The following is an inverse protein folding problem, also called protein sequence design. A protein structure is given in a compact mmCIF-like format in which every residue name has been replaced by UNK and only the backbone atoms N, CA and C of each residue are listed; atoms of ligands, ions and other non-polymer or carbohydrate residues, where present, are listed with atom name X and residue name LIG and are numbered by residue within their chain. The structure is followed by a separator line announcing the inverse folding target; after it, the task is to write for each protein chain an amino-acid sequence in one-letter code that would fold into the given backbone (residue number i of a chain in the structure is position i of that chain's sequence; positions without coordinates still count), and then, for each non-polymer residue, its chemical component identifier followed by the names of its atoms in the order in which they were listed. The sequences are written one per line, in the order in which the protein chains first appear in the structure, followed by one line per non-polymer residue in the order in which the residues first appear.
data_IF_839034404864
#
_entry.id   IF_839034404864
#
_cell.length_a   1.000
_cell.length_b   1.000
_cell.length_c   1.000
_cell.angle_alpha   90.00
_cell.angle_beta   90.00
_cell.angle_gamma   90.00
#
_symmetry.space_group_name_H-M   'P 1'
#
loop_
_entity.id
_entity.type
_entity.pdbx_description
1 polymer ?
#
# COMPACT_ATOMS: atom_id res chain seq x y z
N UNK A 1 -15.05 -13.74 13.70
CA UNK A 1 -15.58 -15.06 14.63
C UNK A 1 -17.11 -14.23 14.41
N UNK A 2 -18.34 -15.17 13.95
CA UNK A 2 -19.59 -14.63 14.16
C UNK A 2 -20.44 -14.16 15.20
N UNK A 3 -20.41 -12.89 15.36
CA UNK A 3 -21.12 -12.55 16.96
C UNK A 3 -22.40 -13.57 17.39
N UNK A 4 -23.06 -14.15 16.45
CA UNK A 4 -24.29 -15.25 16.73
C UNK A 4 -23.91 -16.52 16.63
N UNK A 5 -24.22 -17.40 17.06
CA UNK A 5 -24.50 -18.91 17.55
C UNK A 5 -25.39 -19.44 16.23
N UNK A 6 -25.17 -20.57 15.12
CA UNK A 6 -26.47 -20.65 14.90
C UNK A 6 -26.22 -22.31 15.38
N UNK A 7 -27.92 -22.77 15.41
CA UNK A 7 -27.85 -23.81 15.65
C UNK A 7 -29.16 -24.77 14.97
N UNK A 8 -28.81 -25.15 13.68
CA UNK A 8 -29.15 -25.45 12.52
C UNK A 8 -30.82 -26.25 13.09
N UNK A 9 -30.10 -27.24 13.96
CA UNK A 9 -31.09 -28.59 13.92
C UNK A 9 -31.90 -28.63 15.02
N UNK A 10 -31.88 -26.99 15.61
CA UNK A 10 -33.21 -26.59 16.39
C UNK A 10 -33.72 -25.09 16.01
N UNK A 11 -33.44 -24.82 14.76
CA UNK A 11 -33.63 -23.72 14.30
C UNK A 11 -33.37 -22.34 15.19
N UNK A 12 -32.68 -22.54 16.29
CA UNK A 12 -32.67 -21.50 17.27
C UNK A 12 -31.02 -20.68 16.84
N UNK A 13 -31.05 -19.65 16.81
CA UNK A 13 -30.32 -18.67 17.12
C UNK A 13 -29.68 -18.12 18.67
N UNK A 14 -28.21 -18.20 18.83
CA UNK A 14 -27.72 -17.64 20.04
C UNK A 14 -27.14 -17.07 19.81
N UNK A 15 -27.02 -15.85 21.12
CA UNK A 15 -26.04 -14.55 21.53
C UNK A 15 -26.07 -14.60 23.38
N UNK A 16 -24.74 -14.40 24.05
CA UNK A 16 -24.69 -14.11 25.24
C UNK A 16 -25.33 -14.96 26.17
N UNK A 17 -25.23 -16.25 25.47
CA UNK A 17 -26.09 -17.07 26.60
C UNK A 17 -27.44 -17.20 26.34
N UNK A 18 -28.29 -16.29 25.67
CA UNK A 18 -29.69 -16.43 25.44
C UNK A 18 -30.18 -17.02 23.83
N UNK A 19 -30.95 -17.60 23.86
CA UNK A 19 -30.94 -18.80 22.89
C UNK A 19 -32.86 -18.15 22.00
N UNK A 20 -32.79 -17.67 20.75
CA UNK A 20 -33.88 -17.67 20.40
C UNK A 20 -34.57 -18.68 19.10
N UNK A 21 -35.60 -20.02 19.30
CA UNK A 21 -35.99 -19.97 18.40
C UNK A 21 -36.82 -20.13 17.94
N UNK A 22 -36.74 -20.13 16.02
CA UNK A 22 -37.25 -19.62 14.88
C UNK A 22 -38.20 -20.25 14.04
N UNK A 23 -39.36 -20.14 13.46
CA UNK A 23 -40.24 -21.09 12.47
C UNK A 23 -39.14 -21.73 11.42
N UNK A 24 -39.10 -22.26 10.29
CA UNK A 24 -38.52 -22.65 9.54
C UNK A 24 -37.78 -21.15 8.55
N UNK A 25 -39.00 -21.18 7.69
CA UNK A 25 -39.04 -19.60 6.97
C UNK A 25 -38.10 -17.95 7.86
N UNK A 26 -38.35 -18.08 9.35
CA UNK A 26 -37.70 -17.21 9.71
C UNK A 26 -36.62 -17.52 10.13
N UNK A 27 -35.80 -18.60 10.44
CA UNK A 27 -34.51 -18.69 10.35
C UNK A 27 -33.70 -18.92 9.00
N UNK A 28 -34.53 -18.79 7.92
CA UNK A 28 -33.67 -19.51 6.60
C UNK A 28 -34.24 -17.81 6.21
N UNK A 29 -34.76 -16.88 6.60
CA UNK A 29 -35.30 -15.99 6.02
C UNK A 29 -34.04 -14.28 6.90
N UNK A 30 -33.50 -15.07 8.19
CA UNK A 30 -32.66 -14.47 9.15
C UNK A 30 -31.36 -14.48 9.00
N UNK A 31 -31.36 -16.22 8.57
CA UNK A 31 -29.93 -16.47 8.00
C UNK A 31 -29.31 -16.19 6.81
N UNK A 32 -30.18 -15.62 5.29
CA UNK A 32 -29.85 -15.03 4.50
C UNK A 32 -29.45 -13.71 4.51
N UNK A 33 -30.49 -12.80 5.43
CA UNK A 33 -30.24 -11.48 5.82
C UNK A 33 -29.05 -11.67 6.54
N UNK A 34 -28.65 -12.33 7.67
CA UNK A 34 -27.10 -11.96 8.44
C UNK A 34 -26.35 -12.30 7.61
N UNK A 35 -26.08 -13.59 6.48
CA UNK A 35 -25.32 -13.74 5.27
C UNK A 35 -24.69 -12.35 4.74
N UNK A 36 -25.39 -11.98 4.09
CA UNK A 36 -26.02 -10.75 3.42
C UNK A 36 -26.21 -9.38 4.32
N UNK A 37 -25.50 -9.52 5.51
CA UNK A 37 -25.90 -7.95 6.16
C UNK A 37 -25.21 -6.89 5.62
N UNK A 38 -25.75 -5.25 5.57
CA UNK A 38 -25.91 -4.03 5.29
C UNK A 38 -26.49 -4.31 3.93
N UNK A 39 -26.32 -4.82 2.58
CA UNK A 39 -27.01 -5.27 1.79
C UNK A 39 -28.67 -5.01 1.73
N UNK A 40 -28.94 -4.17 0.95
CA UNK A 40 -30.94 -4.34 0.86
C UNK A 40 -31.25 -4.74 -0.38
N UNK A 41 -31.73 -5.67 -0.10
CA UNK A 41 -32.75 -6.85 -1.32
C UNK A 41 -34.29 -6.18 -1.35
N UNK A 42 -34.72 -6.16 -2.38
CA UNK A 42 -36.18 -6.20 -2.45
C UNK A 42 -37.18 -7.35 -2.24
N UNK A 43 -38.14 -7.37 -2.19
CA UNK A 43 -39.11 -8.21 -1.59
C UNK A 43 -39.11 -9.72 -2.52
N UNK A 44 -39.11 -9.24 -3.71
CA UNK A 44 -38.91 -10.40 -4.77
C UNK A 44 -37.60 -10.66 -4.29
N UNK A 45 -36.62 -10.19 -4.08
CA UNK A 45 -35.35 -11.35 -4.16
C UNK A 45 -35.63 -12.12 -2.95
N UNK A 46 -36.03 -11.56 -1.60
CA UNK A 46 -36.59 -12.30 -0.79
C UNK A 46 -36.73 -13.36 -0.76
N UNK A 47 -38.34 -13.57 -1.65
CA UNK A 47 -39.28 -14.63 -1.91
C UNK A 47 -38.20 -15.30 -2.81
N UNK A 48 -37.98 -15.15 -3.53
CA UNK A 48 -36.70 -15.83 -4.57
C UNK A 48 -35.86 -16.50 -3.73
N UNK A 49 -34.98 -16.14 -2.73
CA UNK A 49 -34.47 -16.93 -1.65
C UNK A 49 -34.60 -17.69 -0.90
N UNK A 50 -35.79 -17.31 -0.29
CA UNK A 50 -36.07 -18.13 0.31
C UNK A 50 -37.19 -19.19 0.20
N UNK A 51 -38.27 -18.86 -0.36
CA UNK A 51 -39.37 -19.68 -0.94
C UNK A 51 -39.19 -19.80 -2.53
N UNK A 52 -38.03 -20.39 -3.28
CA UNK A 52 -38.36 -20.86 -4.55
C UNK A 52 -39.28 -21.81 -4.88
N UNK A 53 -39.98 -22.15 -4.56
CA UNK A 53 -40.95 -23.38 -4.99
C UNK A 53 -42.43 -22.86 -4.92
N UNK A 54 -42.47 -21.91 -3.94
CA UNK A 54 -43.81 -21.32 -3.49
C UNK A 54 -44.26 -20.24 -4.03
N UNK A 55 -45.62 -19.66 -4.15
CA UNK A 55 -46.12 -18.60 -5.08
C UNK A 55 -46.77 -17.59 -3.75
N UNK A 56 -45.45 -17.42 -3.03
CA UNK A 56 -46.04 -15.76 -1.85
C UNK A 56 -46.24 -14.69 -2.04
N UNK A 57 -46.68 -13.92 -1.44
CA UNK A 57 -46.74 -12.37 -2.25
C UNK A 57 -45.69 -11.88 -0.96
N UNK A 58 -45.50 -10.19 -1.46
CA UNK A 58 -44.85 -9.12 -0.92
C UNK A 58 -45.28 -9.39 0.83
N UNK A 59 -46.79 -9.72 0.93
CA UNK A 59 -47.04 -9.50 2.01
C UNK A 59 -46.57 -10.47 2.83
N UNK A 60 -46.18 -11.78 2.65
CA UNK A 60 -45.34 -12.75 3.26
C UNK A 60 -43.95 -12.40 3.62
N UNK A 61 -43.15 -12.06 3.08
CA UNK A 61 -41.95 -11.18 3.58
C UNK A 61 -42.14 -10.12 4.74
N UNK A 62 -43.43 -9.39 4.65
CA UNK A 62 -43.60 -8.26 5.28
C UNK A 62 -43.89 -8.83 7.00
N UNK A 63 -45.07 -10.03 6.61
CA UNK A 63 -45.22 -10.64 7.88
C UNK A 63 -44.02 -11.06 8.85
N UNK A 64 -43.22 -11.82 8.14
CA UNK A 64 -42.01 -13.07 8.67
C UNK A 64 -41.06 -11.69 8.62
N UNK A 65 -41.18 -10.46 8.21
CA UNK A 65 -40.04 -9.26 8.97
C UNK A 65 -40.56 -8.70 10.57
N UNK A 66 -41.40 -8.51 10.34
CA UNK A 66 -42.53 -7.70 11.37
C UNK A 66 -42.08 -9.26 12.39
N UNK A 67 -42.49 -10.92 12.33
CA UNK A 67 -42.25 -11.49 13.38
C UNK A 67 -40.62 -11.78 13.78
N UNK A 68 -39.57 -11.73 13.19
CA UNK A 68 -38.25 -11.57 13.33
C UNK A 68 -37.83 -10.46 14.05
N UNK A 69 -38.48 -9.32 13.98
CA UNK A 69 -38.43 -7.78 14.26
C UNK A 69 -38.58 -8.12 15.84
N UNK A 70 -39.71 -8.35 16.16
CA UNK A 70 -40.72 -9.07 17.64
C UNK A 70 -39.64 -10.16 18.22
N UNK A 71 -38.86 -10.90 17.48
CA UNK A 71 -37.97 -12.02 18.14
C UNK A 71 -37.16 -11.14 18.61
N UNK A 72 -36.50 -10.60 17.94
CA UNK A 72 -34.84 -10.13 17.95
C UNK A 72 -34.75 -8.93 18.66
N UNK A 73 -35.82 -8.27 19.21
CA UNK A 73 -36.13 -6.99 19.76
C UNK A 73 -34.96 -6.79 21.00
N UNK A 74 -34.51 -7.86 21.57
CA UNK A 74 -33.74 -7.56 23.13
C UNK A 74 -32.16 -7.66 22.30
N UNK A 75 -32.19 -7.88 20.89
CA UNK A 75 -30.32 -8.11 19.92
C UNK A 75 -30.39 -6.92 19.38
N UNK A 76 -31.43 -5.66 19.01
CA UNK A 76 -31.96 -4.83 18.29
C UNK A 76 -30.29 -4.08 18.89
N UNK A 77 -29.14 -4.11 20.27
CA UNK A 77 -28.27 -3.50 20.07
C UNK A 77 -27.07 -3.95 19.47
N UNK A 78 -27.45 -5.38 18.83
CA UNK A 78 -26.66 -6.10 17.71
C UNK A 78 -26.75 -5.63 16.68
N UNK A 79 -28.04 -5.62 16.02
CA UNK A 79 -28.75 -5.15 14.64
C UNK A 79 -29.84 -5.31 14.21
N UNK A 80 -30.91 -4.46 13.44
CA UNK A 80 -31.52 -3.86 13.39
C UNK A 80 -31.87 -4.83 12.12
N UNK A 81 -33.17 -4.98 11.63
CA UNK A 81 -33.89 -5.29 9.94
C UNK A 81 -34.71 -3.79 9.92
N UNK A 82 -33.73 -3.05 8.77
CA UNK A 82 -34.69 -2.51 8.38
C UNK A 82 -35.56 -2.36 7.37
N UNK A 83 -36.43 -1.14 6.78
CA UNK A 83 -37.38 -0.88 5.93
C UNK A 83 -36.68 -0.27 5.24
N UNK A 84 -35.96 -0.62 3.99
CA UNK A 84 -35.63 0.94 3.09
C UNK A 84 -36.69 0.98 1.85
N UNK A 85 -36.77 2.04 2.18
CA UNK A 85 -38.20 2.69 1.24
C UNK A 85 -37.88 2.68 -0.23
N UNK A 86 -38.66 2.35 -0.92
CA UNK A 86 -38.63 2.06 -2.31
C UNK A 86 -37.92 1.08 -3.06
N UNK A 87 -37.52 0.22 -1.94
CA UNK A 87 -36.49 -1.35 -2.24
C UNK A 87 -36.69 -2.23 -1.19
N UNK A 88 -36.81 -2.58 0.06
CA UNK A 88 -37.29 -3.72 0.69
C UNK A 88 -36.59 -3.44 2.03
N UNK A 89 -36.04 -4.79 2.33
CA UNK A 89 -35.40 -5.11 3.70
C UNK A 89 -33.43 -5.20 3.70
N UNK A 90 -33.27 -4.83 4.99
CA UNK A 90 -31.83 -4.59 4.87
C UNK A 90 -31.64 -5.32 6.58
N UNK A 91 -30.65 -6.03 6.81
CA UNK A 91 -30.13 -6.36 8.05
C UNK A 91 -28.93 -5.10 8.57
N UNK A 92 -29.01 -4.42 8.95
CA UNK A 92 -28.07 -3.51 9.54
C UNK A 92 -27.51 -3.70 10.63
N UNK A 93 -25.80 -4.13 11.13
CA UNK A 93 -25.28 -3.95 12.03
C UNK A 93 -25.31 -2.77 12.81
N UNK A 94 -25.75 -3.03 14.24
CA UNK A 94 -25.41 -1.68 14.99
C UNK A 94 -24.17 -1.87 15.70
N UNK A 95 -23.00 -1.96 14.88
CA UNK A 95 -21.93 -1.60 15.30
C UNK A 95 -21.46 -0.34 16.50
N UNK A 96 -21.25 -0.80 17.84
CA UNK A 96 -21.32 -0.15 18.83
C UNK A 96 -20.05 0.39 17.81
N UNK A 97 -19.58 1.44 17.96
CA UNK A 97 -18.37 2.14 17.46
C UNK A 97 -17.85 2.20 18.67
N UNK A 98 -16.39 1.55 18.78
CA UNK A 98 -15.94 2.20 19.99
C UNK A 98 -15.45 3.12 20.26
N UNK A 99 -15.78 3.69 21.64
CA UNK A 99 -15.28 5.38 22.10
C UNK A 99 -14.46 5.74 20.88
N UNK A 100 -14.33 6.82 20.58
CA UNK A 100 -13.50 7.32 19.47
C UNK A 100 -11.95 8.32 20.96
N UNK A 101 -11.40 6.85 20.93
CA UNK A 101 -10.52 7.36 22.11
C UNK A 101 -9.51 8.75 21.73
N UNK A 102 -9.67 9.14 21.07
CA UNK A 102 -8.91 10.69 20.84
C UNK A 102 -9.51 11.74 20.96
N UNK A 103 -11.17 11.40 21.68
CA UNK A 103 -11.83 12.07 22.22
C UNK A 103 -11.78 12.18 23.32
N UNK A 104 -11.24 11.03 24.44
CA UNK A 104 -11.41 10.53 25.58
C UNK A 104 -9.74 11.05 26.00
N UNK A 105 -8.93 11.01 25.44
CA UNK A 105 -7.33 10.65 25.83
C UNK A 105 -6.58 11.40 24.83
N UNK A 106 -6.48 13.09 25.15
CA UNK A 106 -5.51 13.81 23.84
C UNK A 106 -4.27 13.06 23.77
N UNK A 107 -3.29 12.23 24.78
CA UNK A 107 -2.11 12.08 24.64
C UNK A 107 -2.24 10.60 23.48
N UNK A 108 -3.35 10.01 23.34
CA UNK A 108 -3.93 8.58 22.77
C UNK A 108 -3.80 9.14 20.97
N UNK A 109 -3.58 10.14 20.02
CA UNK A 109 -3.75 10.67 19.23
C UNK A 109 -1.71 10.69 18.94
N UNK A 110 -1.50 11.17 19.89
CA UNK A 110 0.52 11.26 19.71
C UNK A 110 0.94 10.44 20.15
N UNK A 111 0.54 8.95 20.88
CA UNK A 111 0.82 7.82 21.17
C UNK A 111 1.21 7.27 19.46
N UNK A 112 -0.03 6.78 19.04
CA UNK A 112 -0.33 6.48 17.79
C UNK A 112 0.65 6.68 16.60
N UNK A 113 0.43 8.38 16.43
CA UNK A 113 1.32 9.13 15.56
C UNK A 113 3.13 8.86 16.02
N UNK A 114 3.25 8.40 17.13
CA UNK A 114 4.75 7.53 17.57
C UNK A 114 4.70 6.60 17.01
N UNK A 115 4.00 5.59 17.59
CA UNK A 115 3.68 4.44 17.02
C UNK A 115 3.82 4.31 15.05
N UNK A 116 3.36 5.39 14.39
CA UNK A 116 3.25 5.23 12.96
C UNK A 116 4.75 5.65 12.40
N UNK A 117 4.99 6.72 13.30
CA UNK A 117 6.20 7.41 12.74
C UNK A 117 7.63 6.44 13.14
N UNK A 118 7.47 5.07 13.96
CA UNK A 118 8.54 4.56 14.70
C UNK A 118 8.82 3.63 13.56
N UNK A 119 7.21 2.84 13.43
CA UNK A 119 7.85 1.48 12.08
C UNK A 119 7.80 2.07 10.92
N UNK A 120 7.09 3.29 10.12
CA UNK A 120 7.33 4.02 9.10
C UNK A 120 8.91 4.71 9.02
N UNK A 121 9.85 4.88 10.43
CA UNK A 121 11.43 4.72 10.12
C UNK A 121 11.84 3.77 10.26
N UNK A 122 11.42 2.36 10.98
CA UNK A 122 12.25 1.60 10.90
C UNK A 122 11.61 0.45 9.40
N UNK A 123 10.85 1.28 8.60
CA UNK A 123 10.63 0.14 7.44
C UNK A 123 9.74 -0.99 7.49
N UNK A 124 8.84 -1.15 8.57
CA UNK A 124 7.79 -1.93 9.23
C UNK A 124 6.39 -1.70 8.64
N UNK A 125 6.25 -1.96 6.86
CA UNK A 125 5.18 -1.63 6.77
C UNK A 125 3.82 -2.77 6.94
N UNK A 126 4.10 -3.87 7.16
CA UNK A 126 3.17 -5.24 7.78
C UNK A 126 2.48 -4.28 9.14
N UNK A 127 3.50 -3.46 9.86
CA UNK A 127 2.78 -3.16 10.99
C UNK A 127 2.24 -1.67 11.34
N UNK A 128 2.60 -0.90 9.99
CA UNK A 128 1.95 0.34 9.31
C UNK A 128 0.38 -0.26 9.07
N UNK A 129 0.39 -1.67 7.97
CA UNK A 129 -0.55 -1.83 8.05
C UNK A 129 -2.39 -2.49 9.23
N UNK A 130 -1.02 -3.18 9.55
CA UNK A 130 -2.03 -3.67 10.80
C UNK A 130 -2.24 -2.42 11.38
N UNK A 131 -1.86 -1.40 11.63
CA UNK A 131 -2.82 -0.51 12.94
C UNK A 131 -3.61 0.39 11.60
N UNK A 132 -3.56 0.53 10.71
CA UNK A 132 -4.46 1.31 9.75
C UNK A 132 -5.84 0.60 9.18
N UNK A 133 -5.75 -0.78 9.31
CA UNK A 133 -6.91 -1.50 9.30
C UNK A 133 -7.59 -1.83 10.13
N UNK A 134 -7.41 -1.79 11.32
CA UNK A 134 -7.81 -1.69 12.69
C UNK A 134 -8.14 -0.41 13.27
N UNK A 135 -7.92 0.89 12.69
CA UNK A 135 -8.49 2.16 13.24
C UNK A 135 -9.55 2.32 14.13
N UNK A 136 -10.47 1.64 13.56
CA UNK A 136 -12.04 2.12 13.74
C UNK A 136 -12.25 0.89 15.07
N UNK A 137 -11.37 -0.20 15.25
CA UNK A 137 -11.61 -0.95 16.66
C UNK A 137 -10.33 -0.55 17.42
N UNK A 138 -9.46 0.10 17.31
CA UNK A 138 -8.91 1.15 17.74
C UNK A 138 -9.20 2.32 18.21
N UNK A 139 -9.89 3.07 17.96
CA UNK A 139 -10.82 4.11 18.19
C UNK A 139 -10.53 5.44 18.03
N UNK A 140 -8.95 5.73 16.42
CA UNK A 140 -8.55 6.61 16.01
C UNK A 140 -8.49 6.97 14.59
N UNK A 141 -8.36 7.83 14.28
CA UNK A 141 -8.18 8.29 13.16
C UNK A 141 -6.78 8.44 12.74
N UNK A 142 -6.44 7.84 11.44
CA UNK A 142 -5.02 8.31 10.67
C UNK A 142 -4.71 9.75 10.57
N UNK A 143 -3.82 10.39 10.54
CA UNK A 143 -3.24 11.70 10.00
C UNK A 143 -3.41 11.72 8.68
N UNK A 144 -4.51 12.94 7.71
CA UNK A 144 -3.99 13.08 5.89
C UNK A 144 -2.97 12.57 5.28
N UNK A 145 -1.41 12.49 5.94
CA UNK A 145 -0.07 12.32 5.80
C UNK A 145 -0.45 10.72 5.38
N UNK A 146 -0.85 10.00 6.69
CA UNK A 146 -0.46 8.54 7.01
C UNK A 146 -1.58 7.63 6.27
N UNK A 147 -3.16 8.29 5.73
CA UNK A 147 -4.16 7.90 5.62
C UNK A 147 -3.51 7.30 3.85
N UNK A 148 -2.69 8.25 3.08
CA UNK A 148 -2.21 8.42 2.07
C UNK A 148 -1.29 7.81 1.94
N UNK A 149 -0.05 7.87 2.70
CA UNK A 149 1.16 7.25 2.56
C UNK A 149 0.63 5.61 2.41
N UNK A 150 -0.23 5.13 3.48
CA UNK A 150 0.24 3.52 3.67
C UNK A 150 -0.70 3.28 2.63
N UNK A 151 -1.95 3.59 2.08
CA UNK A 151 -2.06 2.66 0.61
C UNK A 151 -1.39 2.86 -0.50
N UNK A 152 -0.45 3.72 -0.53
CA UNK A 152 1.14 3.92 -1.75
C UNK A 152 1.33 2.98 -1.07
N UNK A 153 2.37 3.17 0.10
CA UNK A 153 3.49 1.87 0.21
C UNK A 153 3.16 0.68 0.53
N UNK A 154 1.58 0.52 0.63
CA UNK A 154 0.90 -1.03 0.36
C UNK A 154 0.38 -1.45 -0.93
N UNK A 155 0.27 -0.66 -1.71
CA UNK A 155 0.22 -1.38 -3.15
C UNK A 155 -1.11 -0.77 -3.35
N UNK A 156 -1.83 -0.10 -3.40
CA UNK A 156 -3.90 0.58 -3.57
C UNK A 156 -2.99 1.61 -4.68
N UNK A 157 -2.82 1.07 -5.50
CA UNK A 157 -1.63 2.68 -6.36
C UNK A 157 -3.55 2.98 -7.42
N UNK A 158 -3.97 2.12 -8.36
CA UNK A 158 -5.22 2.11 -8.48
C UNK A 158 -6.22 3.28 -7.67
N UNK A 159 -6.46 3.47 -6.66
CA UNK A 159 -6.92 4.13 -5.74
C UNK A 159 -6.58 5.26 -5.65
N UNK A 160 -5.04 5.04 -4.99
CA UNK A 160 -4.06 6.47 -4.93
C UNK A 160 -4.39 7.69 -6.20
N UNK A 161 -3.91 6.78 -8.07
CA UNK A 161 -4.14 7.73 -8.71
C UNK A 161 -5.30 7.97 -8.89
N UNK A 162 -6.57 7.29 -8.73
CA UNK A 162 -8.12 7.94 -8.83
C UNK A 162 -8.65 9.07 -7.81
N UNK A 163 -7.99 8.88 -6.65
CA UNK A 163 -8.15 9.93 -5.33
C UNK A 163 -8.30 11.29 -6.23
N UNK A 164 -9.69 12.02 -5.91
CA UNK A 164 -9.35 13.73 -6.24
C UNK A 164 -9.83 14.52 -5.22
N UNK A 165 -9.62 13.70 -4.15
CA UNK A 165 -10.03 14.45 -2.58
C UNK A 165 -8.87 15.33 -2.12
N UNK A 166 -7.73 14.72 -2.78
CA UNK A 166 -6.74 15.04 -1.88
C UNK A 166 -5.51 16.05 -3.12
N UNK A 167 -5.17 17.49 -2.62
CA UNK A 167 -4.45 18.51 -3.32
C UNK A 167 -3.28 17.55 -4.31
N UNK A 168 -3.85 18.31 -5.73
CA UNK A 168 -2.49 17.33 -6.69
C UNK A 168 -1.13 17.40 -6.27
N UNK A 169 -0.85 18.96 -5.39
CA UNK A 169 0.44 18.73 -5.22
C UNK A 169 0.96 18.26 -4.24
N UNK A 170 0.07 17.78 -2.92
CA UNK A 170 0.68 16.70 -2.10
C UNK A 170 0.68 15.50 -2.85
N UNK A 171 0.50 14.83 -4.17
CA UNK A 171 0.70 13.73 -4.86
C UNK A 171 1.47 13.42 -6.09
N UNK A 172 2.36 15.12 -6.26
CA UNK A 172 2.83 15.19 -7.66
C UNK A 172 4.12 14.66 -7.08
N UNK A 173 4.33 14.16 -6.01
CA UNK A 173 6.06 13.19 -5.93
C UNK A 173 5.09 12.09 -5.90
N UNK A 174 4.51 11.24 -5.83
CA UNK A 174 4.07 10.32 -5.45
C UNK A 174 3.56 9.52 -6.92
N UNK A 175 2.98 10.62 -7.42
CA UNK A 175 2.51 9.66 -9.43
C UNK A 175 3.93 9.92 -9.54
N UNK A 176 5.00 10.36 -9.75
CA UNK A 176 6.25 10.81 -10.46
C UNK A 176 6.78 9.23 -9.85
N UNK A 177 7.12 9.29 -8.98
CA UNK A 177 7.71 7.50 -8.39
C UNK A 177 6.93 6.83 -9.15
N UNK A 178 5.45 6.58 -9.02
CA UNK A 178 4.70 5.58 -9.59
C UNK A 178 4.91 5.45 -10.91
N UNK A 179 4.93 6.11 -11.48
CA UNK A 179 5.77 6.20 -13.64
C UNK A 179 6.68 5.88 -13.30
N UNK A 180 7.84 6.60 -12.62
CA UNK A 180 9.31 5.85 -12.76
C UNK A 180 9.65 4.82 -12.31
N UNK A 181 9.14 4.27 -11.61
CA UNK A 181 9.22 2.64 -10.83
C UNK A 181 8.74 1.69 -12.36
N UNK A 182 7.41 1.82 -12.59
CA UNK A 182 7.02 0.87 -13.66
C UNK A 182 7.21 1.30 -15.08
N UNK A 183 7.91 2.38 -15.24
CA UNK A 183 9.08 3.16 -16.77
C UNK A 183 10.09 3.09 -17.19
N UNK A 184 10.28 1.45 -17.49
CA UNK A 184 11.68 1.11 -17.95
C UNK A 184 12.53 2.42 -19.24
N UNK A 185 11.43 3.05 -19.58
CA UNK A 185 12.52 3.95 -20.78
C UNK A 185 12.40 5.15 -19.69
N UNK A 186 14.29 5.49 -19.85
CA UNK A 186 14.93 6.52 -18.55
C UNK A 186 14.38 7.93 -19.91
N UNK A 187 14.54 7.78 -21.15
CA UNK A 187 14.40 8.68 -21.55
C UNK A 187 12.26 9.33 -21.27
N UNK A 188 11.30 8.70 -21.46
CA UNK A 188 10.03 9.16 -20.78
C UNK A 188 9.93 8.98 -19.25
N UNK A 189 10.95 8.88 -18.77
CA UNK A 189 10.85 8.80 -17.18
C UNK A 189 11.58 10.32 -16.90
N UNK A 190 12.70 10.61 -17.74
CA UNK A 190 13.32 12.51 -17.49
C UNK A 190 11.93 13.41 -17.82
N UNK A 191 11.30 12.66 -19.82
CA UNK A 191 10.33 14.25 -19.43
C UNK A 191 9.25 14.61 -18.79
N UNK A 192 8.78 13.59 -18.07
CA UNK A 192 8.00 13.79 -16.98
C UNK A 192 8.74 14.32 -15.78
N UNK A 193 9.73 14.01 -15.45
CA UNK A 193 10.79 14.58 -14.41
C UNK A 193 10.34 16.01 -14.77
N UNK A 194 11.36 16.75 -15.81
CA UNK A 194 11.30 17.83 -16.14
C UNK A 194 10.03 18.29 -15.78
N UNK A 195 8.87 17.75 -16.47
CA UNK A 195 7.58 18.33 -16.55
C UNK A 195 7.33 18.67 -14.42
N UNK A 196 7.44 17.81 -13.81
CA UNK A 196 6.83 17.93 -12.35
C UNK A 196 7.93 18.79 -11.45
N UNK A 197 9.18 18.82 -12.62
CA UNK A 197 10.39 20.10 -11.37
C UNK A 197 9.76 21.04 -12.05
N UNK A 198 8.83 21.61 -13.27
CA UNK A 198 8.69 23.21 -13.69
C UNK A 198 7.70 23.37 -12.37
N UNK A 199 7.23 22.55 -12.07
CA UNK A 199 5.45 22.49 -10.77
C UNK A 199 5.74 22.67 -9.40
N UNK A 200 7.56 22.42 -9.19
CA UNK A 200 7.87 21.85 -7.72
C UNK A 200 7.43 23.08 -6.98
N UNK A 201 7.46 24.23 -6.93
CA UNK A 201 7.02 25.27 -6.12
C UNK A 201 5.96 25.05 -5.23
N UNK A 202 4.72 24.08 -5.83
CA UNK A 202 3.80 23.99 -5.43
C UNK A 202 3.52 22.77 -4.74
N UNK A 203 4.70 22.05 -4.26
CA UNK A 203 4.63 20.70 -3.62
C UNK A 203 4.69 21.07 -2.27
N UNK A 204 4.55 20.36 -0.52
CA UNK A 204 5.57 20.23 0.33
C UNK A 204 7.07 20.75 -0.04
N UNK A 205 7.70 21.50 0.76
CA UNK A 205 9.38 21.25 0.71
C UNK A 205 10.12 20.14 0.93
N UNK A 206 9.56 19.20 1.51
CA UNK A 206 9.99 17.80 1.80
C UNK A 206 10.01 16.91 0.12
N UNK A 207 9.49 17.27 -0.08
CA UNK A 207 9.31 16.39 -1.98
C UNK A 207 9.66 17.04 -2.63
N UNK A 208 10.20 18.51 -2.81
CA UNK A 208 10.97 19.31 -3.74
C UNK A 208 12.35 18.54 -3.40
N UNK A 209 12.78 18.72 -1.82
CA UNK A 209 14.29 18.28 -1.58
C UNK A 209 14.47 16.89 -2.25
N UNK A 210 13.59 15.59 -1.81
CA UNK A 210 13.40 14.51 -2.20
C UNK A 210 13.12 13.90 -3.65
N UNK A 211 13.09 14.77 -4.80
CA UNK A 211 13.42 14.98 -6.21
C UNK A 211 14.81 15.08 -6.36
N UNK A 212 15.30 16.20 -5.64
CA UNK A 212 16.37 16.90 -6.02
C UNK A 212 17.43 15.47 -5.27
N UNK A 213 17.11 14.79 -4.70
CA UNK A 213 18.28 13.73 -3.79
C UNK A 213 17.87 12.77 -5.04
N UNK A 214 16.38 12.30 -5.41
CA UNK A 214 16.37 11.43 -6.47
C UNK A 214 16.45 11.58 -7.73
N UNK A 215 17.39 12.68 -8.09
CA UNK A 215 17.41 13.07 -9.33
C UNK A 215 19.29 12.30 -10.29
N UNK A 216 19.54 12.68 -8.72
CA UNK A 216 20.92 11.60 -9.21
C UNK A 216 21.17 10.19 -9.75
N UNK A 217 20.41 9.16 -9.22
CA UNK A 217 19.63 7.98 -10.09
C UNK A 217 19.36 8.09 -11.20
N UNK A 218 18.11 9.15 -11.32
CA UNK A 218 17.84 9.48 -12.66
C UNK A 218 18.55 9.67 -13.82
N UNK A 219 19.51 10.26 -13.53
CA UNK A 219 20.53 10.94 -14.73
C UNK A 219 21.37 9.73 -14.48
N UNK A 220 21.78 9.05 -13.90
CA UNK A 220 22.29 7.83 -13.89
C UNK A 220 21.91 6.90 -15.12
N UNK A 221 20.65 6.78 -14.36
CA UNK A 221 20.24 6.34 -15.78
C UNK A 221 19.79 6.39 -17.13
N UNK A 222 20.10 7.88 -17.57
CA UNK A 222 20.28 8.32 -18.74
C UNK A 222 21.37 8.04 -19.44
N UNK A 223 22.63 7.94 -18.39
CA UNK A 223 23.80 7.76 -18.72
C UNK A 223 24.83 9.03 -19.10
N UNK A 224 23.82 10.49 -18.17
CA UNK A 224 24.12 11.52 -18.61
C UNK A 224 25.37 12.39 -16.53
N UNK A 225 26.26 11.24 -17.00
CA UNK A 225 27.35 11.17 -15.75
C UNK A 225 27.89 12.31 -15.12
N UNK A 226 28.40 13.64 -16.03
CA UNK A 226 28.42 14.49 -15.68
C UNK A 226 27.27 15.12 -14.84
N UNK A 227 26.01 15.48 -15.13
CA UNK A 227 25.00 15.90 -14.67
C UNK A 227 24.37 15.13 -13.30
N UNK A 228 24.89 13.74 -13.35
CA UNK A 228 24.67 13.01 -12.05
C UNK A 228 25.62 13.36 -10.99
N UNK A 229 26.95 13.74 -11.67
CA UNK A 229 28.19 14.40 -10.03
C UNK A 229 27.17 15.05 -9.70
N UNK A 230 27.04 16.16 -10.73
CA UNK A 230 26.59 17.61 -10.31
C UNK A 230 25.84 17.58 -9.92
N UNK A 231 24.83 17.05 -9.38
CA UNK A 231 24.04 16.56 -8.88
C UNK A 231 23.76 16.23 -7.39
N UNK A 232 24.80 15.10 -7.67
CA UNK A 232 25.41 14.84 -6.00
C UNK A 232 26.21 15.62 -5.06
N UNK A 233 26.41 16.77 -5.91
CA UNK A 233 27.05 18.17 -4.95
C UNK A 233 25.91 19.01 -4.34
N UNK A 234 24.73 18.98 -5.29
CA UNK A 234 23.43 19.80 -4.97
C UNK A 234 22.75 19.15 -3.48
N UNK A 235 22.43 17.43 -4.16
CA UNK A 235 21.63 16.55 -3.11
C UNK A 235 22.12 16.33 -1.75
N UNK A 236 23.68 16.48 -2.02
CA UNK A 236 24.44 16.30 -0.21
C UNK A 236 24.04 17.76 0.28
N UNK A 237 23.97 19.00 0.08
CA UNK A 237 23.97 19.81 0.78
C UNK A 237 22.27 20.13 1.17
N UNK A 238 21.83 19.69 0.43
CA UNK A 238 20.02 19.33 0.97
C UNK A 238 20.42 18.46 1.91
N UNK A 239 21.11 16.85 2.10
CA UNK A 239 20.63 16.19 2.74
C UNK A 239 21.71 16.64 4.51
N UNK A 240 22.62 17.65 4.18
CA UNK A 240 22.97 17.76 5.27
C UNK A 240 22.35 18.90 5.90
N UNK A 241 21.33 19.55 5.28
CA UNK A 241 20.67 20.08 5.85
C UNK A 241 19.79 19.51 6.87
N UNK A 242 19.03 18.42 5.84
CA UNK A 242 17.95 17.66 6.60
C UNK A 242 18.30 17.14 8.08
N UNK A 243 19.87 16.76 8.23
CA UNK A 243 20.01 15.83 9.19
C UNK A 243 19.26 14.91 10.25
N UNK A 244 19.28 13.78 8.70
CA UNK A 244 18.28 12.85 8.88
C UNK A 244 19.51 11.47 7.78
N UNK A 245 19.02 10.93 9.03
CA UNK A 245 20.11 9.24 8.24
C UNK A 245 19.32 8.70 7.10
N UNK A 246 17.74 8.40 7.18
CA UNK A 246 17.08 8.21 6.16
C UNK A 246 17.32 8.95 4.91
N UNK A 247 17.75 10.16 5.06
CA UNK A 247 17.76 10.85 3.32
C UNK A 247 19.44 10.91 3.60
N UNK A 248 20.10 10.41 3.99
CA UNK A 248 21.52 10.35 4.32
C UNK A 248 21.48 9.08 2.99
N UNK A 249 20.57 7.74 3.64
CA UNK A 249 20.84 6.31 3.03
C UNK A 249 20.59 6.72 1.36
N UNK A 250 18.98 7.31 1.61
CA UNK A 250 18.85 7.99 0.13
C UNK A 250 19.49 8.26 -0.99
N UNK A 251 20.38 9.13 -0.57
CA UNK A 251 21.45 9.73 -1.25
C UNK A 251 22.84 8.77 -1.71
N UNK A 252 23.08 8.20 -0.40
CA UNK A 252 24.16 6.83 -0.55
C UNK A 252 23.87 6.23 -1.64
N UNK A 253 22.19 5.52 -2.04
CA UNK A 253 21.53 4.45 -2.66
C UNK A 253 21.71 5.24 -4.17
N UNK A 254 21.98 6.46 -4.35
CA UNK A 254 21.53 7.16 -6.17
C UNK A 254 23.31 7.13 -6.21
N UNK A 255 24.65 7.91 -5.34
CA UNK A 255 25.56 7.55 -5.45
C UNK A 255 26.12 6.47 -5.85
N UNK A 256 26.09 5.06 -5.03
CA UNK A 256 26.45 4.42 -5.26
C UNK A 256 26.11 3.52 -6.74
N UNK A 257 24.35 3.79 -6.88
CA UNK A 257 24.06 3.49 -8.08
C UNK A 257 24.92 3.79 -9.44
N UNK A 258 24.78 5.44 -9.31
CA UNK A 258 25.82 6.14 -10.08
C UNK A 258 27.08 5.31 -10.07
N UNK A 259 27.95 5.46 -9.19
CA UNK A 259 29.38 4.62 -9.51
C UNK A 259 28.88 3.40 -9.73
N UNK A 260 28.28 2.59 -9.91
CA UNK A 260 27.77 1.03 -10.26
C UNK A 260 27.70 1.08 -11.42
N UNK A 261 26.99 1.96 -12.18
CA UNK A 261 26.72 2.32 -13.53
C UNK A 261 27.94 2.92 -14.49
N UNK A 262 28.75 3.53 -13.83
CA UNK A 262 30.08 4.79 -14.63
C UNK A 262 30.93 3.68 -14.17
N UNK A 263 31.23 2.66 -14.08
CA UNK A 263 32.36 1.38 -13.55
C UNK A 263 33.31 1.95 -12.45
N UNK A 264 32.78 3.02 -11.24
CA UNK A 264 33.77 3.45 -10.41
C UNK A 264 33.45 2.02 -8.86
N UNK A 265 34.30 1.33 -9.46
CA UNK A 265 33.47 -0.12 -8.38
C UNK A 265 33.99 0.27 -6.85
N UNK A 266 35.52 0.62 -6.71
CA UNK A 266 35.56 1.16 -5.83
C UNK A 266 35.52 1.82 -4.59
N UNK A 267 34.92 3.11 -5.40
CA UNK A 267 33.81 4.23 -5.11
C UNK A 267 32.25 3.74 -4.49
N UNK A 268 31.96 2.51 -5.39
CA UNK A 268 30.63 2.34 -4.70
C UNK A 268 30.49 1.17 -3.50
N UNK A 269 31.95 0.76 -3.17
CA UNK A 269 32.20 -0.08 -2.43
C UNK A 269 32.30 0.80 -0.84
N UNK A 270 33.04 2.06 -0.77
CA UNK A 270 33.24 2.76 -0.25
C UNK A 270 31.96 3.32 0.27
N UNK A 271 31.14 3.86 -0.24
CA UNK A 271 29.51 4.30 -0.08
C UNK A 271 28.44 3.29 0.65
N UNK A 272 28.52 1.91 0.05
CA UNK A 272 28.39 0.70 0.73
C UNK A 272 28.62 0.41 2.21
N UNK A 273 30.04 0.89 2.41
CA UNK A 273 30.42 0.76 4.29
C UNK A 273 30.19 1.49 4.80
N UNK A 274 29.48 2.71 4.37
CA UNK A 274 29.08 4.15 5.28
C UNK A 274 27.84 3.92 5.06
N UNK A 275 26.93 3.80 4.29
CA UNK A 275 25.69 2.86 4.41
C UNK A 275 25.54 1.98 5.40
N UNK A 276 26.39 0.64 5.14
CA UNK A 276 25.93 -0.84 6.56
C UNK A 276 26.29 -0.13 7.98
N UNK A 277 27.32 1.07 7.95
CA UNK A 277 27.64 1.47 9.15
C UNK A 277 26.54 2.56 10.23
N UNK A 278 25.43 2.89 9.00
CA UNK A 278 24.24 3.65 9.70
C UNK A 278 23.45 2.81 9.79
N UNK A 279 23.34 1.36 9.23
CA UNK A 279 22.57 0.19 9.30
C UNK A 279 22.51 -0.58 10.40
N UNK A 280 23.78 -0.45 10.48
CA UNK A 280 24.08 -1.59 11.97
C UNK A 280 23.10 -0.61 13.04
N UNK A 281 23.10 0.73 12.93
CA UNK A 281 22.56 1.70 14.36
C UNK A 281 21.28 1.67 14.09
N UNK A 282 20.76 2.16 12.71
CA UNK A 282 19.73 2.05 12.54
C UNK A 282 18.95 0.98 11.42
N UNK A 283 18.34 -0.24 12.26
CA UNK A 283 18.33 -1.20 11.46
C UNK A 283 16.82 -1.18 10.42
N UNK A 284 16.50 -0.13 9.94
CA UNK A 284 15.94 0.46 8.54
C UNK A 284 15.47 -1.25 7.37
N UNK A 285 14.62 -1.99 7.96
CA UNK A 285 14.70 -3.16 7.16
C UNK A 285 14.24 -3.09 5.70
N UNK A 286 13.98 -1.99 4.87
CA UNK A 286 13.70 -2.15 3.62
C UNK A 286 14.90 -1.53 2.90
N UNK A 287 15.68 -0.38 3.64
CA UNK A 287 17.25 -0.26 3.58
C UNK A 287 18.18 -1.14 4.03
N UNK A 288 18.21 -1.98 4.44
CA UNK A 288 18.77 -3.07 4.70
C UNK A 288 18.97 -3.82 3.28
N UNK A 289 17.31 -4.31 2.73
CA UNK A 289 17.40 -5.23 1.53
C UNK A 289 17.63 -4.37 0.35
N UNK A 290 17.42 -2.84 0.21
CA UNK A 290 18.21 -2.30 -1.13
C UNK A 290 19.42 -1.83 -0.93
N UNK A 291 20.36 -1.76 0.17
CA UNK A 291 21.98 -2.14 0.05
C UNK A 291 22.26 -3.11 -0.23
N UNK A 292 21.60 -4.47 0.34
CA UNK A 292 22.76 -5.41 0.21
C UNK A 292 21.91 -6.17 -1.03
N UNK A 293 21.30 -5.69 -1.98
CA UNK A 293 20.69 -5.20 -3.44
C UNK A 293 22.25 -5.01 -3.87
N UNK A 294 22.65 -3.26 -4.06
CA UNK A 294 23.06 -2.76 -4.52
C UNK A 294 24.51 -3.76 -3.86
N UNK A 295 24.90 -4.01 -2.82
CA UNK A 295 25.96 -4.85 -2.22
C UNK A 295 26.26 -6.10 -3.29
N UNK A 296 25.30 -6.39 -3.41
CA UNK A 296 25.23 -7.95 -4.54
C UNK A 296 25.78 -7.53 -6.27
N UNK A 297 25.09 -6.30 -6.50
CA UNK A 297 25.29 -5.59 -7.84
C UNK A 297 26.99 -5.35 -8.13
N UNK A 298 27.67 -4.48 -7.04
CA UNK A 298 28.97 -4.39 -6.59
C UNK A 298 29.77 -5.59 -6.77
N UNK A 299 29.08 -6.97 -6.15
CA UNK A 299 30.35 -8.34 -6.25
C UNK A 299 29.85 -8.79 -7.69
N UNK A 300 28.78 -8.44 -8.57
CA UNK A 300 28.71 -8.89 -10.12
C UNK A 300 29.88 -8.65 -10.83
N UNK A 301 30.13 -7.08 -10.69
CA UNK A 301 31.02 -5.82 -11.36
C UNK A 301 32.35 -6.66 -10.55
N UNK A 302 32.72 -7.18 -9.69
CA UNK A 302 33.62 -7.85 -9.50
C UNK A 302 34.25 -9.32 -9.84
N UNK A 303 33.16 -9.65 -10.72
CA UNK A 303 33.30 -11.00 -11.50
C UNK A 303 32.72 -11.76 -10.07
N UNK A 304 32.20 -11.82 -8.80
CA UNK A 304 32.07 -12.71 -8.24
C UNK A 304 30.38 -13.36 -7.86
N UNK A 305 30.04 -13.53 -9.20
CA UNK A 305 29.01 -13.82 -9.75
C UNK A 305 28.47 -14.81 -8.60
N UNK A 306 28.64 -15.77 -7.99
CA UNK A 306 27.88 -16.66 -6.94
C UNK A 306 27.33 -15.63 -5.75
N UNK A 307 28.83 -15.00 -5.46
CA UNK A 307 28.03 -14.33 -4.07
C UNK A 307 27.18 -12.82 -4.58
N UNK A 308 27.66 -12.33 -5.53
CA UNK A 308 26.33 -11.31 -6.50
C UNK A 308 25.00 -11.78 -5.95
N UNK A 309 24.58 -13.36 -6.68
CA UNK A 309 23.50 -13.77 -6.72
C UNK A 309 22.65 -13.64 -5.32
N UNK A 310 23.41 -14.63 -4.75
CA UNK A 310 22.76 -14.58 -3.00
C UNK A 310 22.69 -13.31 -2.56
N UNK A 311 23.32 -12.40 -2.62
CA UNK A 311 23.40 -11.00 -1.98
C UNK A 311 21.96 -9.96 -2.72
N UNK A 312 21.60 -9.94 -4.25
CA UNK A 312 20.83 -9.58 -4.48
C UNK A 312 19.32 -10.43 -4.39
N UNK A 313 19.45 -11.82 -4.26
CA UNK A 313 18.13 -12.49 -4.03
C UNK A 313 17.87 -12.23 -2.29
N UNK A 314 18.51 -12.48 -1.63
CA UNK A 314 18.51 -11.89 -0.08
C UNK A 314 18.00 -10.71 0.51
N UNK A 315 18.81 -9.76 -0.93
CA UNK A 315 17.94 -8.18 -0.85
C UNK A 315 16.83 -8.20 -0.95
N UNK A 316 16.69 -8.70 -2.62
CA UNK A 316 15.09 -8.26 -2.91
C UNK A 316 13.73 -9.43 -1.37
N UNK A 317 14.10 -10.22 -1.28
CA UNK A 317 13.64 -10.80 -0.10
C UNK A 317 12.96 -10.19 1.04
N UNK A 318 14.36 -9.34 1.63
CA UNK A 318 14.20 -8.65 2.50
C UNK A 318 13.39 -7.18 2.16
N UNK A 319 13.21 -6.72 1.11
CA UNK A 319 12.30 -5.83 0.73
C UNK A 319 10.94 -6.14 0.56
N UNK A 320 10.52 -7.42 0.25
CA UNK A 320 9.82 -8.40 -0.01
C UNK A 320 8.80 -8.60 1.27
N UNK A 321 9.69 -8.61 2.10
CA UNK A 321 8.92 -9.20 3.53
C UNK A 321 8.87 -7.96 4.45
N UNK A 322 9.49 -6.75 4.12
CA UNK A 322 8.92 -5.63 4.82
C UNK A 322 6.95 -5.08 3.90
N UNK A 323 7.05 -5.72 2.86
CA UNK A 323 5.60 -5.19 2.32
C UNK A 323 5.57 -3.93 1.73
N UNK A 324 6.90 -3.12 1.41
CA UNK A 324 6.56 -2.19 0.71
C UNK A 324 6.75 -1.92 -0.13
N UNK A 325 5.77 -2.32 -1.08
CA UNK A 325 5.30 -2.29 -2.22
C UNK A 325 6.10 -1.78 -3.59
N UNK A 326 6.71 -0.62 -3.56
CA UNK A 326 7.55 0.21 -4.40
C UNK A 326 8.77 -0.09 -4.44
N UNK A 327 9.13 0.11 -2.86
CA UNK A 327 10.28 -0.76 -3.11
C UNK A 327 10.89 -2.17 -3.57
N UNK A 328 9.99 -2.97 -3.89
CA UNK A 328 10.09 -3.86 -4.06
C UNK A 328 10.17 -3.89 -6.21
N UNK A 329 9.10 -3.40 -5.98
CA UNK A 329 8.79 -2.57 -7.63
C UNK A 329 10.16 -2.02 -8.24
N UNK A 330 10.87 -1.00 -7.66
CA UNK A 330 12.12 -0.35 -7.51
C UNK A 330 13.66 -1.17 -7.50
N UNK A 331 13.52 -2.23 -6.81
CA UNK A 331 14.18 -3.25 -6.65
C UNK A 331 14.79 -3.98 -8.28
N UNK A 332 13.53 -4.98 -8.43
CA UNK A 332 12.95 -5.58 -9.64
C UNK A 332 13.47 -4.78 -11.39
N UNK A 333 12.84 -3.22 -11.21
CA UNK A 333 13.34 -2.64 -11.58
C UNK A 333 15.07 -1.94 -12.25
N UNK A 334 15.63 -1.87 -10.48
CA UNK A 334 16.83 -1.43 -10.50
C UNK A 334 17.81 -2.59 -11.40
N UNK A 335 17.10 -4.23 -11.04
CA UNK A 335 18.14 -5.47 -11.19
C UNK A 335 17.84 -5.24 -12.54
N UNK A 336 17.01 -5.06 -13.22
CA UNK A 336 16.35 -5.06 -14.99
C UNK A 336 17.41 -3.73 -15.75
N UNK A 337 17.53 -2.92 -14.95
CA UNK A 337 18.05 -1.01 -15.70
C UNK A 337 19.42 -1.90 -16.06
N UNK A 338 20.32 -2.20 -14.33
CA UNK A 338 21.39 -2.49 -14.37
C UNK A 338 21.96 -3.84 -15.71
N UNK A 339 21.08 -4.91 -15.96
CA UNK A 339 21.39 -5.95 -16.80
C UNK A 339 21.55 -5.38 -18.14
N UNK A 340 20.78 -3.78 -18.81
CA UNK A 340 20.69 -3.21 -20.05
C UNK A 340 22.17 -2.44 -20.07
N UNK A 341 23.36 -2.75 -19.00
CA UNK A 341 24.19 -1.96 -18.77
C UNK A 341 25.98 -2.93 -18.32
N UNK A 342 25.23 -4.31 -18.12
CA UNK A 342 26.26 -4.86 -17.68
C UNK A 342 25.42 -6.08 -18.05
N UNK A 343 26.41 -7.27 -18.68
CA UNK A 343 26.26 -8.56 -19.59
C UNK A 343 25.89 -9.70 -18.30
N UNK A 344 24.81 -9.84 -18.53
CA UNK A 344 24.04 -10.86 -17.38
C UNK A 344 23.99 -12.03 -17.92
N UNK A 345 24.09 -13.46 -16.98
CA UNK A 345 23.41 -14.55 -17.43
C UNK A 345 22.19 -14.70 -17.68
N UNK A 346 21.46 -14.92 -18.65
CA UNK A 346 20.45 -15.19 -19.30
C UNK A 346 19.07 -16.46 -18.48
N UNK A 347 19.83 -16.84 -17.45
CA UNK A 347 18.67 -18.04 -16.10
C UNK A 347 18.62 -16.99 -15.13
N UNK A 348 19.64 -15.80 -14.91
CA UNK A 348 19.43 -14.76 -13.66
C UNK A 348 18.74 -13.74 -13.92
N UNK A 349 18.68 -13.21 -15.36
CA UNK A 349 17.71 -12.28 -16.01
C UNK A 349 16.37 -13.11 -16.06
N UNK A 350 15.96 -13.82 -16.61
CA UNK A 350 14.67 -14.20 -17.12
C UNK A 350 13.75 -14.40 -15.65
N UNK A 351 14.63 -15.01 -14.48
CA UNK A 351 14.10 -14.71 -12.99
C UNK A 351 13.66 -13.33 -12.87
N UNK A 352 13.75 -12.25 -13.07
CA UNK A 352 13.79 -10.98 -12.36
C UNK A 352 13.05 -10.18 -13.43
N UNK A 353 12.69 -10.96 -15.02
CA UNK A 353 11.67 -10.43 -15.90
C UNK A 353 10.59 -11.13 -15.58
N UNK A 354 10.21 -12.19 -15.45
CA UNK A 354 9.67 -13.09 -14.52
C UNK A 354 9.00 -12.35 -13.10
N UNK A 355 9.52 -12.20 -12.63
CA UNK A 355 9.30 -11.15 -11.79
C UNK A 355 8.17 -9.79 -11.67
N UNK A 356 9.35 -9.34 -12.43
CA UNK A 356 8.43 -7.46 -13.25
C UNK A 356 7.20 -8.02 -13.97
N UNK A 357 7.37 -9.14 -15.13
CA UNK A 357 6.01 -9.69 -15.26
C UNK A 357 4.94 -9.57 -14.16
N UNK A 358 5.03 -10.79 -13.10
CA UNK A 358 4.54 -10.94 -12.18
C UNK A 358 3.25 -9.45 -11.45
N UNK A 359 4.32 -8.44 -11.34
CA UNK A 359 4.31 -7.72 -10.79
C UNK A 359 3.73 -6.62 -11.29
N UNK A 360 4.04 -6.19 -12.32
CA UNK A 360 3.35 -6.11 -13.53
C UNK A 360 1.82 -6.14 -13.79
N UNK A 361 1.37 -7.38 -14.14
CA UNK A 361 0.10 -8.20 -13.80
C UNK A 361 -0.35 -7.66 -12.93
N UNK A 362 0.27 -8.17 -11.75
CA UNK A 362 -0.70 -7.63 -10.22
C UNK A 362 -1.37 -6.39 -10.07
N UNK A 363 -0.53 -5.42 -10.38
CA UNK A 363 -0.60 -3.95 -9.97
C UNK A 363 -0.70 -3.24 -11.27
N UNK A 364 -0.60 -4.02 -12.67
CA UNK A 364 -1.27 -3.17 -13.92
C UNK A 364 -0.49 -2.06 -14.35
N UNK A 365 0.50 -2.33 -14.61
CA UNK A 365 1.57 -1.38 -14.48
C UNK A 365 1.18 -0.26 -16.17
N UNK A 366 0.76 -0.71 -17.44
CA UNK A 366 0.39 -0.17 -18.48
C UNK A 366 -0.52 0.99 -17.68
N UNK A 367 -1.76 0.01 -17.40
CA UNK A 367 -2.74 1.22 -16.89
C UNK A 367 -2.20 2.47 -15.94
N UNK A 368 -1.82 2.33 -15.11
CA UNK A 368 -1.44 2.80 -14.12
C UNK A 368 -0.43 3.98 -14.35
N UNK A 369 0.40 3.71 -15.57
CA UNK A 369 1.66 4.58 -16.23
C UNK A 369 0.63 5.75 -17.20
N UNK A 370 -0.35 4.87 -18.12
CA UNK A 370 -1.93 6.05 -18.55
C UNK A 370 -2.71 6.66 -17.67
N UNK A 371 -3.14 6.12 -17.07
CA UNK A 371 -3.58 7.44 -15.46
C UNK A 371 -2.68 8.40 -14.83
N UNK A 372 -1.42 7.66 -14.50
CA UNK A 372 -0.92 9.01 -14.03
C UNK A 372 -0.12 10.09 -15.12
N UNK A 373 -0.15 9.89 -16.59
CA UNK A 373 0.07 10.71 -17.87
C UNK A 373 -1.49 11.65 -17.38
N UNK A 374 -2.42 11.14 -17.65
CA UNK A 374 -3.53 11.47 -17.89
C UNK A 374 -3.93 12.57 -16.99
N UNK A 375 -3.59 12.03 -15.45
CA UNK A 375 -3.60 13.28 -14.27
C UNK A 375 -2.78 14.33 -14.33
N UNK A 376 -1.87 13.84 -14.83
CA UNK A 376 -0.32 15.26 -15.00
C UNK A 376 -0.74 15.87 -16.16
N UNK A 377 -1.86 15.31 -17.62
CA UNK A 377 -1.68 16.18 -18.90
C UNK A 377 -2.68 17.35 -18.78
N UNK A 378 -3.02 18.19 -17.95
CA UNK A 378 -3.12 19.17 -16.97
C UNK A 378 -1.82 20.12 -16.86
N UNK A 379 -0.71 19.15 -16.84
CA UNK A 379 0.72 20.29 -16.47
C UNK A 379 1.37 19.84 -17.54
N UNK A 380 1.42 18.95 -18.60
CA UNK A 380 2.18 18.52 -20.00
C UNK A 380 1.34 19.27 -20.93
#
# INVERSE_FOLDING_TARGET
MELIAWEDDKLEVRYGGEGIVLLPKEYALLKYLYTWKNRSFSRESLLDAVWPLEDPTDRTIDDHIYRLRKKLQKWSHLFTIDTVRGVGYRLSWKQHQPPQLHAWKQDFSESIRTMLSAYHGMGMGAALQTLAANQEVLGFQLDPFYAIYIRFVTGDFAWFVADDDTPLSEKLFYLFHLYHMTEMDAEQTAKLFQTIVKHQASMPQIFQDELQINAVALYANMGEWELAQKQVAHARTIVEQMDSDSFTLFLLAGETWLALLSGSVEKAEGLLQQAFAILHRLPMQREVGSFKLLQGLCQYRQQEIAKARRLVDEGVEVIRATQFVPHLIYAVHNILLFFRHVPCDAKWQSRYEKMWHDLAVQYQFEHLKKSVVHKLSALL
#
